data_IF_977283396724
#
_entry.id   IF_977283396724
#
_cell.length_a   1.000
_cell.length_b   1.000
_cell.length_c   1.000
_cell.angle_alpha   90.00
_cell.angle_beta   90.00
_cell.angle_gamma   90.00
#
_symmetry.space_group_name_H-M   'P 1'
#
loop_
_entity.id
_entity.type
_entity.pdbx_description
1 polymer ?
#
# COMPACT_ATOMS: atom_id res chain seq x y z
N UNK A 1 3.15 -31.32 -2.71
CA UNK A 1 2.03 -30.07 -2.55
C UNK A 1 2.99 -29.03 -3.37
N UNK A 2 2.15 -28.53 -4.28
CA UNK A 2 2.09 -27.44 -5.59
C UNK A 2 2.49 -25.96 -4.90
N UNK A 3 4.02 -25.14 -4.99
CA UNK A 3 4.24 -24.09 -4.45
C UNK A 3 4.48 -22.93 -5.40
N UNK A 4 4.30 -23.68 -6.99
CA UNK A 4 4.42 -23.42 -7.97
C UNK A 4 3.53 -23.28 -9.06
N UNK A 5 2.97 -22.32 -10.03
CA UNK A 5 1.94 -22.91 -11.18
C UNK A 5 2.62 -21.79 -12.25
N UNK A 6 2.96 -22.53 -13.52
CA UNK A 6 3.31 -21.48 -14.60
C UNK A 6 2.23 -21.90 -15.49
N UNK A 7 1.98 -20.95 -15.74
CA UNK A 7 0.86 -20.69 -16.91
C UNK A 7 0.91 -19.32 -18.01
N UNK A 8 2.21 -19.56 -18.02
CA UNK A 8 3.19 -18.45 -19.14
C UNK A 8 3.03 -18.64 -20.55
N UNK A 9 2.72 -17.97 -21.72
CA UNK A 9 2.87 -18.57 -22.71
C UNK A 9 1.69 -19.27 -23.23
N UNK A 10 0.61 -19.10 -22.81
CA UNK A 10 -1.10 -19.52 -22.88
C UNK A 10 -1.89 -19.21 -24.00
N UNK A 11 -1.92 -17.86 -24.00
CA UNK A 11 -2.57 -16.99 -24.90
C UNK A 11 -4.21 -16.99 -24.10
N UNK A 12 -4.21 -17.23 -22.46
CA UNK A 12 -5.43 -16.90 -21.95
C UNK A 12 -5.86 -15.74 -22.12
N UNK A 13 -7.13 -15.68 -21.83
CA UNK A 13 -7.65 -14.57 -22.38
C UNK A 13 -9.06 -14.59 -21.42
N UNK A 14 -9.40 -13.78 -20.41
CA UNK A 14 -10.50 -14.51 -19.63
C UNK A 14 -12.11 -13.46 -20.08
N UNK A 15 -12.01 -12.61 -20.90
CA UNK A 15 -13.21 -12.02 -21.58
C UNK A 15 -13.68 -11.28 -20.24
N UNK A 16 -13.21 -11.07 -19.08
CA UNK A 16 -14.35 -10.52 -18.26
C UNK A 16 -14.79 -11.66 -17.08
N UNK A 17 -13.99 -12.92 -17.57
CA UNK A 17 -14.37 -14.03 -16.50
C UNK A 17 -13.61 -13.70 -14.91
N UNK A 18 -14.06 -14.44 -14.01
CA UNK A 18 -13.35 -13.99 -12.64
C UNK A 18 -12.64 -15.16 -12.15
N UNK A 19 -12.67 -16.25 -12.80
CA UNK A 19 -12.07 -17.72 -12.50
C UNK A 19 -10.38 -17.39 -11.48
N UNK A 20 -9.64 -16.50 -12.14
CA UNK A 20 -8.68 -16.94 -11.79
C UNK A 20 -8.30 -15.53 -10.39
N UNK A 21 -8.82 -14.62 -10.40
CA UNK A 21 -8.92 -13.69 -9.50
C UNK A 21 -10.21 -14.54 -8.31
N UNK A 22 -11.04 -15.51 -8.50
CA UNK A 22 -11.93 -16.28 -7.37
C UNK A 22 -10.88 -16.85 -7.14
N UNK A 23 -9.95 -17.65 -7.66
CA UNK A 23 -9.05 -18.68 -7.29
C UNK A 23 -8.37 -18.12 -6.20
N UNK A 24 -7.58 -17.11 -6.88
CA UNK A 24 -6.84 -16.54 -5.58
C UNK A 24 -7.54 -15.94 -4.63
N UNK A 25 -8.93 -15.59 -4.30
CA UNK A 25 -9.34 -15.45 -3.59
C UNK A 25 -9.77 -16.51 -2.43
N UNK A 26 -9.59 -17.84 -2.92
CA UNK A 26 -9.68 -18.71 -2.02
C UNK A 26 -8.38 -19.13 -0.97
N UNK A 27 -7.59 -18.28 -1.47
CA UNK A 27 -6.31 -18.06 -0.38
C UNK A 27 -5.53 -19.48 -0.57
N UNK A 28 -5.35 -19.87 -2.00
CA UNK A 28 -4.69 -20.98 -2.08
C UNK A 28 -3.22 -21.17 -1.91
N UNK A 29 -2.92 -22.56 -1.48
CA UNK A 29 -1.51 -22.45 -0.95
C UNK A 29 0.26 -22.50 -1.40
N UNK A 30 -0.70 -21.63 -2.99
CA UNK A 30 0.59 -21.71 -4.38
C UNK A 30 1.22 -20.30 -3.39
N UNK A 31 2.92 -20.22 -3.63
CA UNK A 31 3.51 -19.19 -3.67
C UNK A 31 4.21 -18.40 -4.55
N UNK A 32 3.97 -19.16 -6.24
CA UNK A 32 4.41 -18.23 -7.17
C UNK A 32 3.73 -18.91 -8.32
N UNK A 33 2.14 -17.65 -8.89
CA UNK A 33 2.32 -17.80 -10.51
C UNK A 33 2.55 -16.91 -11.15
N UNK A 34 2.88 -18.04 -12.09
CA UNK A 34 2.78 -17.20 -13.87
C UNK A 34 1.97 -16.67 -14.91
N UNK A 35 1.39 -15.67 -15.28
CA UNK A 35 0.54 -15.36 -16.23
C UNK A 35 1.09 -14.65 -17.28
N UNK A 36 2.69 -14.42 -17.57
CA UNK A 36 3.59 -14.07 -18.25
C UNK A 36 3.18 -14.10 -19.83
N UNK A 37 3.41 -13.41 -20.76
CA UNK A 37 2.66 -13.40 -22.17
C UNK A 37 1.44 -14.33 -22.62
N UNK A 38 0.41 -13.65 -21.77
CA UNK A 38 -1.01 -13.41 -22.07
C UNK A 38 -1.82 -12.96 -22.55
N UNK A 39 -3.00 -12.58 -22.73
CA UNK A 39 -3.75 -11.71 -23.48
C UNK A 39 -4.53 -11.09 -22.05
N UNK A 40 -4.15 -10.81 -21.16
CA UNK A 40 -4.84 -10.33 -20.26
C UNK A 40 -4.96 -9.24 -20.28
N UNK A 41 -6.14 -8.33 -19.75
CA UNK A 41 -6.18 -6.50 -20.08
C UNK A 41 -6.33 -6.29 -18.70
N UNK A 42 -6.76 -5.24 -18.92
CA UNK A 42 -7.01 -4.27 -17.63
C UNK A 42 -7.87 -4.66 -16.22
N UNK A 43 -8.90 -5.07 -17.12
CA UNK A 43 -10.26 -5.36 -16.01
C UNK A 43 -10.11 -6.73 -15.09
N UNK A 44 -8.91 -7.86 -15.87
CA UNK A 44 -7.98 -8.76 -15.52
C UNK A 44 -7.26 -8.43 -14.11
N UNK A 45 -6.36 -7.48 -14.63
CA UNK A 45 -5.55 -7.26 -13.72
C UNK A 45 -6.45 -6.64 -12.71
N UNK A 46 -7.39 -5.51 -12.68
CA UNK A 46 -8.04 -5.15 -11.78
C UNK A 46 -8.59 -6.38 -10.66
N UNK A 47 -8.89 -7.12 -10.79
CA UNK A 47 -9.91 -8.10 -10.52
C UNK A 47 -8.91 -8.96 -9.75
N UNK A 48 -7.76 -9.13 -10.32
CA UNK A 48 -6.54 -9.80 -9.71
C UNK A 48 -5.92 -9.40 -8.52
N UNK A 49 -5.76 -7.84 -8.55
CA UNK A 49 -4.98 -6.84 -7.68
C UNK A 49 -6.61 -7.19 -6.54
N UNK A 50 -7.36 -7.29 -6.69
CA UNK A 50 -8.61 -7.44 -5.44
C UNK A 50 -8.37 -8.40 -4.80
N UNK A 51 -8.77 -9.68 -5.77
CA UNK A 51 -8.32 -10.60 -4.91
C UNK A 51 -7.18 -11.36 -4.23
N UNK A 52 -6.02 -10.15 -4.80
CA UNK A 52 -4.40 -10.36 -3.22
C UNK A 52 -5.12 -9.43 -2.39
N UNK A 53 -6.06 -8.64 -1.95
CA UNK A 53 -6.10 -8.33 -0.96
C UNK A 53 -6.48 -9.21 0.03
N UNK A 54 -7.25 -10.34 0.03
CA UNK A 54 -7.42 -11.56 0.90
C UNK A 54 -6.44 -12.50 0.83
N UNK A 55 -6.08 -12.81 -0.05
CA UNK A 55 -4.56 -13.65 -0.53
C UNK A 55 -3.46 -13.25 0.38
N UNK A 56 -3.19 -14.03 1.15
CA UNK A 56 -1.77 -14.28 2.19
C UNK A 56 -0.78 -15.14 1.91
N UNK A 57 -0.98 -16.27 1.37
CA UNK A 57 -0.34 -17.27 0.61
C UNK A 57 0.80 -17.27 -0.64
N UNK A 58 0.19 -16.29 -1.35
CA UNK A 58 1.05 -16.01 -2.99
C UNK A 58 1.98 -14.58 -2.46
N UNK A 59 3.12 -15.08 -3.03
CA UNK A 59 4.42 -14.32 -2.90
C UNK A 59 4.79 -13.77 -4.09
N UNK A 60 4.30 -14.45 -5.18
CA UNK A 60 5.27 -13.68 -6.51
C UNK A 60 3.85 -14.12 -7.58
N UNK A 61 3.61 -13.23 -8.25
CA UNK A 61 2.88 -12.88 -9.58
C UNK A 61 3.39 -12.49 -11.06
N UNK A 62 3.67 -12.82 -11.76
CA UNK A 62 3.93 -12.71 -12.83
C UNK A 62 2.99 -12.17 -14.16
N UNK A 63 2.75 -10.51 -14.12
CA UNK A 63 2.07 -10.17 -15.17
C UNK A 63 2.55 -9.49 -16.34
N UNK A 64 3.84 -9.91 -16.95
CA UNK A 64 5.01 -9.80 -17.48
C UNK A 64 4.01 -10.04 -19.27
N UNK A 65 4.14 -9.12 -20.25
CA UNK A 65 3.77 -9.51 -21.41
C UNK A 65 2.58 -10.00 -21.68
N UNK A 66 1.22 -8.80 -20.79
CA UNK A 66 -0.20 -9.11 -20.90
C UNK A 66 -0.16 -7.60 -21.77
N UNK A 67 -1.32 -7.58 -22.08
CA UNK A 67 -2.35 -6.30 -22.95
C UNK A 67 -2.78 -5.18 -21.54
N UNK A 68 -1.94 -4.69 -20.67
CA UNK A 68 -2.00 -3.56 -19.59
C UNK A 68 -1.57 -2.32 -19.74
N UNK A 69 -2.53 -1.72 -20.45
CA UNK A 69 -2.22 -0.01 -20.39
C UNK A 69 -1.55 0.19 -19.35
N UNK A 70 -0.64 1.72 -19.73
CA UNK A 70 -0.34 2.30 -18.13
C UNK A 70 -1.28 2.63 -17.22
N UNK A 71 -2.45 3.22 -17.25
CA UNK A 71 -3.63 2.94 -16.50
C UNK A 71 -4.20 1.51 -16.10
N UNK A 72 -3.74 1.07 -16.87
CA UNK A 72 -4.44 -0.61 -15.87
C UNK A 72 -3.58 -0.77 -14.86
N UNK A 73 -2.07 -0.98 -15.37
CA UNK A 73 -0.64 -0.70 -14.13
C UNK A 73 -1.31 -0.15 -12.93
N UNK A 74 -1.75 1.36 -13.36
CA UNK A 74 -1.60 2.31 -12.33
C UNK A 74 -2.92 1.64 -11.13
N UNK A 75 -3.83 1.37 -11.60
CA UNK A 75 -5.36 0.80 -10.83
C UNK A 75 -4.79 -0.28 -10.21
N UNK A 76 -4.60 -1.19 -11.09
CA UNK A 76 -4.30 -2.98 -10.08
C UNK A 76 -3.06 -2.00 -9.01
N UNK A 77 -1.80 -1.29 -9.35
CA UNK A 77 -0.96 -1.53 -8.34
C UNK A 77 -1.78 -0.41 -7.08
N UNK A 78 -2.79 0.17 -7.40
CA UNK A 78 -3.26 1.18 -6.35
C UNK A 78 -4.43 0.16 -5.41
N UNK A 79 -4.77 -0.88 -6.27
CA UNK A 79 -5.87 -1.47 -5.87
C UNK A 79 -5.00 -2.52 -4.93
N UNK A 80 -4.07 -2.99 -5.81
CA UNK A 80 -3.64 -4.40 -4.60
C UNK A 80 -2.47 -3.49 -3.73
N UNK A 81 -2.16 -3.17 -4.03
CA UNK A 81 -0.59 -2.70 -3.19
C UNK A 81 -1.26 -2.23 -1.89
N UNK A 82 -1.72 -1.00 -2.69
CA UNK A 82 -1.93 0.07 -1.18
C UNK A 82 -3.63 -0.26 -0.73
N UNK A 83 -4.27 -1.13 -1.46
CA UNK A 83 -5.94 -0.76 -0.83
C UNK A 83 -6.94 -0.14 -1.02
N UNK A 84 -6.39 0.58 -2.06
CA UNK A 84 -7.17 1.86 -2.15
C UNK A 84 -8.83 1.17 -2.57
N UNK A 85 -9.96 1.75 -2.37
CA UNK A 85 -11.24 1.39 -3.19
C UNK A 85 -11.14 1.56 -4.50
N UNK A 86 -12.32 1.19 -5.17
CA UNK A 86 -12.30 1.47 -6.64
C UNK A 86 -13.05 3.30 -6.97
N UNK A 87 -14.09 3.59 -5.98
CA UNK A 87 -14.35 4.81 -5.74
C UNK A 87 -13.02 5.67 -5.73
N UNK A 88 -12.18 5.92 -4.70
CA UNK A 88 -11.12 6.38 -4.35
C UNK A 88 -10.31 6.54 -5.86
N UNK A 89 -9.65 5.15 -6.03
CA UNK A 89 -9.10 5.18 -7.46
C UNK A 89 -9.15 5.96 -8.53
N UNK A 90 -10.87 6.29 -9.11
CA UNK A 90 -11.34 7.18 -9.95
C UNK A 90 -10.95 8.96 -9.82
N UNK A 91 -11.26 8.84 -8.01
CA UNK A 91 -11.11 10.52 -7.71
C UNK A 91 -9.90 11.00 -7.59
N UNK A 92 -8.36 9.87 -7.21
CA UNK A 92 -6.61 9.84 -7.20
C UNK A 92 -6.80 10.88 -8.46
N UNK A 93 -5.99 11.93 -8.58
CA UNK A 93 -5.08 12.69 -9.02
C UNK A 93 -3.47 12.20 -9.07
N UNK A 94 -3.42 11.83 -7.77
CA UNK A 94 -2.27 11.60 -7.63
C UNK A 94 -2.17 10.43 -6.28
N UNK A 95 -1.12 10.19 -6.13
CA UNK A 95 -1.09 9.26 -5.08
C UNK A 95 -1.51 9.81 -3.31
N UNK A 96 -0.61 10.92 -3.81
CA UNK A 96 -0.71 11.97 -2.25
C UNK A 96 -2.11 12.03 -1.65
N UNK A 97 -2.94 12.10 -2.68
CA UNK A 97 -4.36 12.24 -2.19
C UNK A 97 -4.84 11.59 -1.33
N UNK A 98 -4.27 9.94 -1.68
CA UNK A 98 -5.02 8.60 -1.02
C UNK A 98 -5.14 8.98 0.64
N UNK A 99 -6.45 8.35 0.97
CA UNK A 99 -6.62 7.89 2.53
C UNK A 99 -5.45 7.18 3.40
N UNK A 100 -5.09 7.83 4.08
CA UNK A 100 -4.08 7.15 5.17
C UNK A 100 -4.64 5.37 5.84
N UNK A 101 -6.24 5.52 6.34
CA UNK A 101 -6.59 4.71 6.62
C UNK A 101 -6.92 3.55 5.38
N UNK A 102 -6.92 3.72 4.41
CA UNK A 102 -6.68 2.82 3.03
C UNK A 102 -5.36 2.24 3.16
N UNK A 103 -4.47 3.07 2.81
CA UNK A 103 -2.71 2.57 2.97
C UNK A 103 -2.87 1.42 4.02
N UNK A 104 -3.19 2.09 5.52
CA UNK A 104 -2.58 1.03 6.22
C UNK A 104 -3.73 -0.02 6.64
N UNK A 105 -4.40 -0.62 5.70
CA UNK A 105 -5.25 -1.39 5.97
C UNK A 105 -4.65 -2.73 4.65
N UNK A 106 -3.83 -2.03 3.82
CA UNK A 106 -3.39 -2.93 2.82
C UNK A 106 -2.24 -3.83 3.21
N UNK A 107 -2.40 -5.08 3.45
CA UNK A 107 -1.62 -5.98 4.43
C UNK A 107 -0.89 -7.27 3.25
N UNK A 108 -1.31 -7.33 1.99
CA UNK A 108 -0.94 -7.89 0.96
C UNK A 108 0.32 -8.14 1.00
N UNK A 109 1.55 -8.82 0.87
CA UNK A 109 2.96 -8.94 0.44
C UNK A 109 3.40 -9.58 -0.91
N UNK A 110 2.29 -9.89 -1.91
CA UNK A 110 2.90 -10.33 -3.09
C UNK A 110 3.49 -9.37 -4.43
N UNK A 111 4.35 -10.11 -4.47
CA UNK A 111 5.28 -9.26 -5.11
C UNK A 111 4.59 -9.45 -6.83
N UNK A 112 3.90 -8.38 -7.42
CA UNK A 112 3.67 -8.54 -8.60
C UNK A 112 4.44 -7.55 -9.80
N UNK A 113 4.84 -9.16 -10.95
CA UNK A 113 5.73 -8.19 -11.61
C UNK A 113 4.72 -7.53 -12.80
N UNK A 114 4.96 -6.98 -13.96
CA UNK A 114 4.76 -6.52 -14.80
C UNK A 114 3.72 -5.02 -14.87
N UNK A 115 3.26 -4.43 -13.98
CA UNK A 115 2.38 -3.57 -13.32
C UNK A 115 3.63 -2.17 -12.75
N UNK A 116 4.46 -2.61 -12.37
CA UNK A 116 5.45 -1.18 -11.49
C UNK A 116 6.30 -1.13 -12.54
N UNK A 117 6.48 0.09 -12.94
CA UNK A 117 7.77 0.57 -13.79
C UNK A 117 8.46 1.58 -13.43
N UNK A 118 8.27 2.05 -12.06
CA UNK A 118 9.38 3.45 -11.76
C UNK A 118 9.54 3.06 -10.18
N UNK A 119 9.78 2.06 -9.30
CA UNK A 119 9.77 2.30 -8.15
C UNK A 119 10.19 0.23 -7.80
N UNK A 120 11.63 -0.07 -7.49
CA UNK A 120 12.20 -1.50 -7.44
C UNK A 120 11.16 -1.57 -6.27
N UNK A 121 9.95 -2.40 -6.46
CA UNK A 121 9.34 -3.58 -5.73
C UNK A 121 9.83 -3.48 -4.31
N UNK A 122 9.52 -2.04 -3.79
CA UNK A 122 9.94 -1.53 -2.54
C UNK A 122 8.66 -2.12 -1.56
N UNK A 123 7.66 -2.00 -1.55
CA UNK A 123 6.61 -2.71 -0.68
C UNK A 123 6.40 -4.07 -0.69
N UNK A 124 6.71 -4.85 -1.63
CA UNK A 124 6.37 -6.04 -2.30
C UNK A 124 6.98 -6.49 -2.41
N UNK A 125 8.26 -7.64 -1.84
CA UNK A 125 9.22 -8.22 -2.51
C UNK A 125 8.78 -10.16 -2.14
N UNK A 126 7.65 -10.12 -1.39
CA UNK A 126 6.94 -12.15 -1.38
C UNK A 126 7.93 -12.20 0.29
N UNK A 127 8.53 -11.53 0.79
CA UNK A 127 9.66 -12.05 1.79
C UNK A 127 9.37 -11.40 3.16
N UNK A 128 8.78 -10.22 3.13
CA UNK A 128 8.73 -9.19 4.30
C UNK A 128 7.57 -9.52 4.94
N UNK A 129 7.33 -9.14 6.28
CA UNK A 129 6.05 -9.22 7.28
C UNK A 129 5.32 -8.32 6.88
N UNK A 130 3.78 -8.37 6.88
CA UNK A 130 2.82 -7.62 6.68
C UNK A 130 3.47 -5.84 7.51
N UNK A 131 3.53 -6.16 8.40
CA UNK A 131 3.53 -4.90 9.32
C UNK A 131 4.99 -4.37 8.83
N UNK A 132 5.78 -4.45 8.44
CA UNK A 132 7.07 -4.08 7.70
C UNK A 132 6.63 -3.27 6.64
N UNK A 133 6.05 -4.11 5.58
CA UNK A 133 4.78 -3.42 4.13
C UNK A 133 4.05 -2.47 4.38
N UNK A 134 2.85 -2.54 5.46
CA UNK A 134 2.32 -1.46 5.97
C UNK A 134 2.84 -0.42 6.59
N UNK A 135 4.23 -0.28 6.71
CA UNK A 135 4.75 0.70 7.67
C UNK A 135 5.54 1.44 6.66
N UNK A 136 5.91 0.77 5.21
CA UNK A 136 6.51 1.49 3.79
C UNK A 136 5.83 2.18 3.40
N UNK A 137 4.40 1.35 2.80
CA UNK A 137 3.12 2.15 1.82
C UNK A 137 2.93 3.23 2.57
N UNK A 138 2.79 3.07 3.89
CA UNK A 138 2.39 4.39 4.79
C UNK A 138 3.40 5.79 4.63
N UNK A 139 4.73 5.04 4.65
CA UNK A 139 5.98 6.17 4.88
C UNK A 139 6.16 6.68 2.87
N UNK A 140 5.55 5.88 2.01
CA UNK A 140 5.28 6.04 0.75
C UNK A 140 4.29 7.02 0.50
N UNK A 141 3.48 6.97 0.97
CA UNK A 141 2.36 8.17 0.96
C UNK A 141 2.82 9.42 1.91
N UNK A 142 2.92 9.34 2.65
CA UNK A 142 3.74 10.58 3.09
C UNK A 142 4.60 11.44 2.69
N UNK A 143 5.65 10.52 1.80
CA UNK A 143 7.03 11.31 1.20
C UNK A 143 6.33 12.07 -0.44
N UNK A 144 4.99 11.14 -0.99
CA UNK A 144 4.55 11.61 -1.91
C UNK A 144 4.13 13.43 -1.72
N UNK A 145 2.89 13.48 -0.37
CA UNK A 145 2.31 14.22 -0.02
C UNK A 145 3.68 15.44 0.44
N UNK A 146 4.36 14.83 0.63
CA UNK A 146 5.96 16.37 1.56
C UNK A 146 6.44 16.75 -0.04
N UNK A 147 6.54 16.00 -1.39
CA UNK A 147 6.81 16.33 -2.48
C UNK A 147 6.19 17.67 -3.32
N UNK A 148 4.64 16.97 -2.60
CA UNK A 148 3.45 18.09 -3.35
C UNK A 148 3.11 19.34 -2.03
N UNK A 149 4.40 19.16 -1.27
CA UNK A 149 3.33 20.29 0.13
C UNK A 149 2.21 20.28 0.88
N UNK A 150 1.97 18.92 0.30
CA UNK A 150 0.10 18.70 0.96
C UNK A 150 0.56 17.89 2.41
N UNK A 151 1.37 17.80 2.81
CA UNK A 151 1.50 16.24 4.46
C UNK A 151 0.59 17.23 5.21
N UNK A 152 1.08 18.19 5.78
CA UNK A 152 0.10 19.07 6.58
C UNK A 152 -1.05 18.91 6.82
N UNK A 153 -1.85 19.70 5.58
CA UNK A 153 -3.19 19.95 5.13
C UNK A 153 -3.84 18.50 5.39
N UNK A 154 -3.03 17.76 4.31
CA UNK A 154 -3.99 16.14 3.95
C UNK A 154 -4.18 15.73 5.70
N UNK A 155 -2.97 15.53 6.47
CA UNK A 155 -3.13 15.02 7.68
C UNK A 155 -3.81 15.77 8.65
N UNK A 156 -4.01 16.97 8.77
CA UNK A 156 -5.71 17.50 9.31
C UNK A 156 -6.75 17.60 9.20
N UNK A 157 -7.13 17.74 7.62
CA UNK A 157 -8.64 16.83 7.57
C UNK A 157 -8.71 15.42 7.58
N UNK A 158 -7.85 14.85 7.37
CA UNK A 158 -7.98 13.30 7.94
C UNK A 158 -8.05 13.00 9.40
N UNK A 159 -7.61 13.53 10.13
CA UNK A 159 -7.40 13.86 11.58
C UNK A 159 -7.74 14.42 12.38
N UNK A 160 -9.49 15.04 12.19
CA UNK A 160 -10.35 15.84 12.78
C UNK A 160 -10.51 15.84 14.32
N UNK A 161 -10.76 14.28 14.36
CA UNK A 161 -11.41 14.03 16.39
C UNK A 161 -10.28 12.82 16.80
N UNK A 162 -9.72 12.09 16.21
CA UNK A 162 -9.33 10.85 16.72
C UNK A 162 -7.87 10.63 16.25
N UNK A 163 -7.00 11.47 15.57
CA UNK A 163 -5.80 10.77 14.72
C UNK A 163 -4.32 11.18 15.42
N UNK A 164 -4.56 11.97 16.34
CA UNK A 164 -3.55 11.80 17.36
C UNK A 164 -2.96 10.11 18.25
N UNK A 165 -3.78 9.19 17.99
CA UNK A 165 -3.27 8.06 18.07
C UNK A 165 -2.50 7.65 17.00
N UNK A 166 -2.54 7.93 15.99
CA UNK A 166 -1.75 6.83 14.33
C UNK A 166 -0.01 7.95 14.29
N UNK A 167 -0.04 9.53 15.14
CA UNK A 167 1.02 10.13 14.43
C UNK A 167 2.46 9.79 15.49
N UNK A 168 2.21 8.81 16.16
CA UNK A 168 3.14 8.33 16.97
C UNK A 168 3.77 7.24 16.29
N UNK A 169 2.86 6.56 15.49
CA UNK A 169 3.11 5.41 14.64
C UNK A 169 3.56 5.24 12.94
N UNK A 170 2.84 6.81 12.33
CA UNK A 170 3.71 7.27 11.56
C UNK A 170 5.07 7.77 12.06
N UNK A 171 5.12 8.76 12.78
CA UNK A 171 6.74 9.20 13.26
C UNK A 171 7.34 7.58 13.30
N UNK A 172 7.26 6.74 14.23
CA UNK A 172 7.58 5.59 14.38
C UNK A 172 8.34 4.70 13.03
N UNK A 173 7.07 4.64 12.11
CA UNK A 173 7.11 4.32 10.43
C UNK A 173 8.78 5.18 9.84
N UNK A 174 8.29 6.05 9.84
CA UNK A 174 9.28 7.15 9.05
C UNK A 174 10.58 7.01 9.57
N UNK A 175 11.14 7.17 10.82
CA UNK A 175 12.26 6.69 12.14
C UNK A 175 12.83 5.20 11.61
N UNK A 176 12.19 4.11 11.40
CA UNK A 176 12.65 2.92 11.19
C UNK A 176 12.63 2.39 9.94
N UNK A 177 11.98 3.46 9.02
CA UNK A 177 11.97 3.33 7.32
C UNK A 177 13.36 3.74 6.68
N UNK A 178 13.73 5.40 7.28
CA UNK A 178 14.05 6.29 6.74
C UNK A 178 15.58 5.64 6.25
N UNK A 179 16.31 4.62 6.62
CA UNK A 179 17.53 4.64 6.42
C UNK A 179 17.44 3.48 4.71
N UNK A 180 15.96 3.02 4.34
CA UNK A 180 16.39 2.51 3.55
C UNK A 180 15.65 3.42 2.11
N UNK A 181 15.45 4.68 2.76
CA UNK A 181 15.24 5.63 1.37
C UNK A 181 16.67 6.60 1.83
N UNK A 182 16.73 7.45 0.85
CA UNK A 182 17.64 8.46 0.71
C UNK A 182 18.18 9.19 2.21
N UNK A 183 18.95 8.93 2.45
CA UNK A 183 18.70 9.27 4.24
C UNK A 183 18.14 11.30 3.92
N UNK A 184 19.35 12.00 3.13
CA UNK A 184 18.78 13.48 3.28
C UNK A 184 16.93 14.11 3.01
N UNK A 185 16.00 13.05 2.53
CA UNK A 185 14.84 12.61 2.53
C UNK A 185 13.73 12.55 3.36
N UNK A 186 14.48 11.98 4.34
CA UNK A 186 13.37 11.84 5.71
C UNK A 186 13.29 12.30 6.53
N UNK A 187 14.55 13.17 6.88
CA UNK A 187 14.68 14.40 7.47
C UNK A 187 14.22 15.87 7.58
N UNK A 188 13.71 15.27 6.12
CA UNK A 188 12.82 17.10 5.69
C UNK A 188 11.92 16.92 6.00
N UNK A 189 11.30 15.41 6.19
CA UNK A 189 9.51 15.23 6.01
C UNK A 189 9.58 15.00 7.70
N UNK A 190 10.16 14.92 8.42
CA UNK A 190 10.23 14.27 10.30
C UNK A 190 10.09 16.04 10.72
N UNK A 191 11.18 16.81 9.66
CA UNK A 191 11.13 18.13 10.43
C UNK A 191 10.06 19.02 10.04
N UNK A 192 9.36 18.63 9.03
CA UNK A 192 8.08 19.28 7.84
C UNK A 192 7.13 19.15 9.87
N UNK A 193 6.52 17.81 9.70
CA UNK A 193 5.66 17.42 10.47
C UNK A 193 5.93 17.68 11.94
N UNK A 194 7.29 17.80 12.17
CA UNK A 194 7.64 18.37 13.58
C UNK A 194 7.20 20.13 14.34
N UNK A 195 7.54 20.42 12.82
CA UNK A 195 7.41 21.78 12.93
C UNK A 195 5.62 23.01 12.47
N UNK A 196 5.46 21.92 11.85
CA UNK A 196 4.38 22.24 10.86
C UNK A 196 2.55 21.80 11.49
N UNK A 197 2.85 20.14 12.04
CA UNK A 197 1.57 19.83 12.52
C UNK A 197 1.82 20.01 14.20
N UNK A 198 0.43 20.07 14.45
CA UNK A 198 -0.04 19.97 16.01
C UNK A 198 1.04 19.59 16.50
N UNK A 199 2.22 18.93 16.78
CA UNK A 199 3.21 18.11 17.82
C UNK A 199 3.02 18.65 18.98
N UNK A 200 3.66 20.13 19.15
CA UNK A 200 3.07 20.44 20.67
C UNK A 200 2.06 20.21 21.61
N UNK A 201 0.57 20.56 20.86
CA UNK A 201 -0.63 20.14 21.09
C UNK A 201 -0.73 18.85 21.56
N UNK A 202 -0.35 17.70 20.63
CA UNK A 202 -0.24 16.25 21.14
C UNK A 202 0.35 16.01 21.68
N UNK A 203 1.74 16.04 22.50
CA UNK A 203 2.78 16.08 23.31
C UNK A 203 1.21 16.70 24.79
N UNK A 204 1.04 17.99 24.83
CA UNK A 204 -0.22 17.82 26.08
C UNK A 204 -1.38 16.90 26.16
N UNK A 205 -2.04 16.97 25.33
CA UNK A 205 -2.92 15.99 25.41
C UNK A 205 -2.54 14.74 26.08
N UNK A 206 -1.30 13.82 25.70
CA UNK A 206 -0.94 13.05 26.33
C UNK A 206 -0.47 13.07 27.53
N UNK A 207 -0.07 14.36 27.85
CA UNK A 207 0.30 14.27 29.54
C UNK A 207 -1.10 14.06 29.90
N UNK A 208 -2.31 15.10 29.59
CA UNK A 208 -3.53 15.29 30.35
C UNK A 208 -4.47 13.79 30.47
N UNK A 209 -4.34 13.04 29.29
CA UNK A 209 -4.62 11.84 29.75
C UNK A 209 -4.10 10.57 30.65
N UNK A 210 -2.85 10.94 30.51
CA UNK A 210 -1.84 10.18 31.72
C UNK A 210 -2.26 10.65 33.12
N UNK A 211 -2.77 11.94 33.35
CA UNK A 211 -2.93 12.27 34.34
C UNK A 211 -4.19 11.95 34.84
N UNK A 212 -5.31 11.79 34.32
CA UNK A 212 -6.54 11.31 34.48
C UNK A 212 -6.86 10.16 34.48
N UNK A 213 -5.59 8.76 34.14
CA UNK A 213 -5.28 7.88 34.31
C UNK A 213 -5.05 7.31 35.85
N UNK A 214 -4.97 8.35 37.00
CA UNK A 214 -4.41 7.88 38.49
C UNK A 214 -5.36 8.55 39.32
N UNK A 215 -6.47 8.21 38.85
CA UNK A 215 -7.96 9.01 39.58
C UNK A 215 -9.03 7.61 39.46
N UNK A 216 -8.64 6.53 39.38
CA UNK A 216 -9.89 5.56 40.40
C UNK A 216 -9.51 4.50 40.71
N UNK A 217 -9.68 4.17 42.12
CA UNK A 217 -9.52 3.24 43.20
C UNK A 217 -10.65 2.13 42.22
#
# INVERSE_FOLDING_TARGET
MLLKIDLGSNGIKTNGDKCIPDFLSTNPPIKELSLNDNRLDDNDAFHIGEALLSNTQLRLLNLRGNALTKKGKRVTRLRSTFGISPPDISALQSISDANLNAVSRANHTCKIQGISNQVKNLFNDGHRSAKVVRGMKLFSLIWHRHREDQTTSQLQSEFLDEGVKLVPHVMACINTYAAKFPKRKCLSVLFELARDWKTPEMYQLRHSENCHAVKLT
#
